data_IF_048398663625
#
_entry.id   IF_048398663625
#
_cell.length_a   1.000
_cell.length_b   1.000
_cell.length_c   1.000
_cell.angle_alpha   90.00
_cell.angle_beta   90.00
_cell.angle_gamma   90.00
#
_symmetry.space_group_name_H-M   'P 1'
#
loop_
_entity.id
_entity.type
_entity.pdbx_description
1 polymer ?
#
# COMPACT_ATOMS: atom_id res chain seq x y z
N UNK A 1 -5.66 6.21 8.32
CA UNK A 1 -7.18 6.98 8.24
C UNK A 1 -7.33 7.21 6.77
N UNK A 2 -6.63 7.40 5.50
CA UNK A 2 -6.64 7.65 4.16
C UNK A 2 -6.94 6.28 3.40
N UNK A 3 -6.63 5.12 4.56
CA UNK A 3 -6.40 3.77 3.88
C UNK A 3 -8.03 3.66 4.43
N UNK A 4 -8.78 3.81 5.52
CA UNK A 4 -10.38 3.66 5.25
C UNK A 4 -11.26 4.50 4.30
N UNK A 5 -10.89 5.57 4.04
CA UNK A 5 -11.57 6.17 2.47
C UNK A 5 -11.48 5.14 1.31
N UNK A 6 -10.90 4.73 1.17
CA UNK A 6 -10.40 4.10 0.05
C UNK A 6 -10.50 2.34 0.18
N UNK A 7 -11.12 1.97 0.99
CA UNK A 7 -11.01 0.40 0.96
C UNK A 7 -12.37 0.20 0.96
N UNK A 8 -13.19 -0.23 0.18
CA UNK A 8 -14.65 -0.30 -0.48
C UNK A 8 -15.02 -1.02 -1.54
N UNK A 9 -15.01 -2.14 -1.87
CA UNK A 9 -15.97 -2.87 -2.20
C UNK A 9 -15.65 -4.51 -2.77
N UNK A 10 -16.20 -5.12 -2.63
CA UNK A 10 -16.58 -6.54 -2.96
C UNK A 10 -17.84 -6.85 -3.57
N UNK A 11 -17.76 -7.12 -5.15
CA UNK A 11 -19.16 -8.19 -5.73
C UNK A 11 -17.84 -9.15 -6.35
N UNK A 12 -18.46 -10.34 -5.80
CA UNK A 12 -17.80 -11.63 -6.05
C UNK A 12 -17.85 -11.64 -7.39
N UNK A 13 -17.27 -11.83 -9.03
CA UNK A 13 -17.48 -12.49 -9.39
C UNK A 13 -16.33 -13.75 -9.70
N UNK A 14 -16.29 -14.62 -9.37
CA UNK A 14 -15.56 -15.68 -10.52
C UNK A 14 -15.45 -15.41 -12.03
N UNK A 15 -14.54 -14.62 -12.62
CA UNK A 15 -14.12 -14.94 -14.21
C UNK A 15 -13.22 -16.21 -13.99
N UNK A 16 -13.80 -17.03 -14.81
CA UNK A 16 -13.43 -18.32 -15.12
C UNK A 16 -12.51 -17.88 -15.73
N UNK A 17 -11.03 -18.95 -16.21
CA UNK A 17 -10.11 -18.68 -17.00
C UNK A 17 -10.47 -18.99 -18.68
N UNK A 18 -10.72 -17.70 -19.20
CA UNK A 18 -10.98 -17.76 -20.12
C UNK A 18 -9.57 -17.36 -21.57
N UNK A 19 -9.53 -18.40 -22.09
CA UNK A 19 -8.28 -18.80 -22.82
C UNK A 19 -8.10 -17.70 -23.93
N UNK A 20 -6.57 -17.03 -24.46
CA UNK A 20 -5.96 -16.89 -25.50
C UNK A 20 -6.48 -15.14 -25.91
N UNK A 21 -5.68 -14.36 -25.52
CA UNK A 21 -5.54 -12.78 -25.70
C UNK A 21 -4.14 -13.09 -26.38
N UNK A 22 -3.92 -12.75 -27.69
CA UNK A 22 -2.48 -12.86 -28.61
C UNK A 22 -1.82 -11.74 -27.48
N UNK A 23 -0.61 -12.12 -27.02
CA UNK A 23 0.60 -11.70 -26.91
C UNK A 23 1.06 -10.78 -28.01
N UNK A 24 0.63 -9.53 -28.19
CA UNK A 24 1.33 -8.52 -28.70
C UNK A 24 1.09 -6.68 -28.54
N UNK A 25 1.36 -6.83 -26.88
CA UNK A 25 1.69 -5.45 -26.40
C UNK A 25 2.46 -5.22 -25.50
N UNK A 26 3.15 -4.64 -25.83
CA UNK A 26 4.60 -4.34 -24.79
C UNK A 26 3.58 -4.17 -23.48
N UNK A 27 4.35 -4.78 -22.38
CA UNK A 27 3.20 -5.53 -21.39
C UNK A 27 3.95 -3.94 -20.43
N UNK A 28 2.69 -3.28 -20.66
CA UNK A 28 2.19 -1.80 -19.53
C UNK A 28 3.27 -1.79 -18.70
N UNK A 29 4.25 -1.22 -18.08
CA UNK A 29 4.88 -1.40 -16.68
C UNK A 29 4.74 -0.22 -16.05
N UNK A 30 5.02 -0.01 -14.74
CA UNK A 30 4.84 1.37 -13.86
C UNK A 30 6.23 1.48 -12.99
N UNK A 31 6.31 2.87 -12.81
CA UNK A 31 7.50 3.23 -11.81
C UNK A 31 6.73 2.81 -10.50
N UNK A 32 7.80 2.59 -9.66
CA UNK A 32 7.38 2.41 -8.12
C UNK A 32 7.95 3.48 -7.20
N UNK A 33 7.68 3.69 -6.12
CA UNK A 33 7.89 4.78 -4.88
C UNK A 33 7.84 3.90 -3.51
N UNK A 34 9.19 3.33 -3.20
CA UNK A 34 8.75 3.11 -1.67
C UNK A 34 8.84 4.03 -1.07
N UNK A 35 7.98 3.75 -0.22
CA UNK A 35 8.01 5.53 0.93
C UNK A 35 8.23 4.84 2.49
N UNK A 36 9.66 5.04 2.39
CA UNK A 36 10.36 4.67 3.94
C UNK A 36 10.80 5.57 4.80
N UNK A 37 9.99 6.51 4.78
CA UNK A 37 10.71 7.88 5.70
C UNK A 37 9.82 7.71 6.78
N UNK A 38 9.89 8.87 7.70
CA UNK A 38 10.05 8.42 8.80
C UNK A 38 10.46 7.61 9.82
N UNK A 39 11.02 9.17 11.12
CA UNK A 39 12.09 8.45 12.06
C UNK A 39 11.21 8.47 13.64
N UNK A 40 11.68 7.69 14.77
CA UNK A 40 11.50 7.89 15.93
C UNK A 40 10.08 7.48 15.99
N UNK A 41 9.70 6.23 15.04
CA UNK A 41 8.33 5.45 15.36
C UNK A 41 8.59 4.67 16.61
N UNK A 42 7.46 3.69 16.70
CA UNK A 42 7.51 2.80 18.33
C UNK A 42 8.41 1.67 17.97
N UNK A 43 8.58 1.14 16.57
CA UNK A 43 9.53 -0.26 16.52
C UNK A 43 11.05 0.63 16.65
N UNK A 44 11.17 1.58 15.87
CA UNK A 44 12.40 2.26 15.80
C UNK A 44 12.81 2.22 17.46
N UNK A 45 12.06 2.92 18.08
CA UNK A 45 12.59 3.68 19.65
C UNK A 45 12.51 1.62 20.45
N UNK A 46 11.74 0.96 20.31
CA UNK A 46 11.85 -0.23 20.94
C UNK A 46 13.42 -1.06 20.58
N UNK A 47 13.96 -0.79 19.15
CA UNK A 47 14.61 -1.60 18.73
C UNK A 47 15.99 -0.53 18.75
N UNK A 48 15.94 0.40 19.65
CA UNK A 48 16.74 1.38 19.70
C UNK A 48 17.36 1.78 17.75
N UNK A 49 16.32 1.79 16.96
CA UNK A 49 16.75 1.74 15.20
C UNK A 49 17.14 3.34 15.24
N UNK A 50 17.12 3.78 14.00
CA UNK A 50 16.84 4.94 13.25
C UNK A 50 15.45 5.28 12.50
N UNK A 51 14.85 4.13 12.20
CA UNK A 51 13.67 3.80 11.37
C UNK A 51 13.29 2.09 11.78
N UNK A 52 12.14 1.97 11.52
CA UNK A 52 11.53 0.47 11.67
C UNK A 52 12.01 -0.53 10.51
N UNK A 53 11.98 0.30 9.22
CA UNK A 53 12.35 -0.11 7.97
C UNK A 53 13.29 -0.92 8.02
N UNK A 54 14.33 -0.60 8.96
CA UNK A 54 15.90 -1.35 9.11
C UNK A 54 15.88 -2.65 10.46
N UNK A 55 14.54 -2.58 10.53
CA UNK A 55 14.38 -3.61 11.63
C UNK A 55 14.56 -5.07 10.97
N UNK A 56 15.06 -6.33 11.52
CA UNK A 56 15.47 -7.65 10.55
C UNK A 56 14.08 -8.62 11.30
N UNK A 57 14.31 -8.75 9.91
CA UNK A 57 13.33 -9.70 9.91
C UNK A 57 13.47 -11.02 8.86
N UNK A 58 13.04 -12.52 9.22
CA UNK A 58 14.42 -13.05 8.46
C UNK A 58 15.60 -13.47 8.23
N UNK A 59 16.37 -12.79 9.00
CA UNK A 59 17.71 -12.43 8.95
C UNK A 59 18.23 -11.45 8.25
N UNK A 60 17.08 -10.17 7.51
CA UNK A 60 17.15 -9.01 6.89
C UNK A 60 16.45 -8.04 7.28
N UNK A 61 17.51 -6.77 6.84
CA UNK A 61 16.21 -5.71 6.69
C UNK A 61 15.14 -5.52 6.23
N UNK A 62 14.24 -4.95 6.88
CA UNK A 62 12.82 -5.05 5.96
C UNK A 62 12.62 -3.98 4.77
N UNK A 63 13.33 -3.13 4.49
CA UNK A 63 13.33 -1.95 3.38
C UNK A 63 14.19 -3.29 2.46
N UNK A 64 15.30 -4.47 2.25
CA UNK A 64 15.74 -4.74 2.10
C UNK A 64 15.31 -6.14 1.00
N UNK A 65 13.46 -6.19 1.96
CA UNK A 65 13.08 -7.48 1.37
C UNK A 65 11.90 -6.94 0.32
N UNK A 66 11.77 -5.53 0.85
CA UNK A 66 10.72 -4.81 -0.26
C UNK A 66 11.42 -4.37 -1.07
N UNK A 67 12.66 -3.82 -1.09
CA UNK A 67 13.52 -3.47 -2.49
C UNK A 67 13.61 -4.74 -3.51
N UNK A 68 14.05 -6.03 -2.57
CA UNK A 68 14.27 -7.13 -3.48
C UNK A 68 12.61 -7.35 -4.05
N UNK A 69 11.58 -7.72 -3.55
CA UNK A 69 10.18 -7.99 -4.22
C UNK A 69 10.08 -6.94 -5.62
N UNK A 70 10.15 -5.99 -5.49
CA UNK A 70 9.83 -4.54 -6.63
C UNK A 70 11.23 -4.99 -7.76
N UNK A 71 12.30 -5.20 -7.13
CA UNK A 71 13.28 -5.83 -8.02
C UNK A 71 13.01 -6.93 -8.81
N UNK A 72 12.50 -7.88 -8.17
CA UNK A 72 12.12 -9.13 -8.82
C UNK A 72 10.86 -9.33 -9.54
N UNK A 73 9.25 -8.06 -9.69
CA UNK A 73 8.85 -7.80 -10.34
C UNK A 73 8.95 -7.55 -11.72
N UNK A 74 8.36 -7.58 -12.27
CA UNK A 74 8.42 -7.99 -14.02
C UNK A 74 8.01 -6.60 -14.61
N UNK A 75 6.85 -6.38 -13.89
CA UNK A 75 6.19 -5.07 -14.31
C UNK A 75 6.55 -3.57 -14.01
N UNK A 76 7.41 -3.78 -12.92
CA UNK A 76 8.38 -2.29 -12.13
C UNK A 76 9.17 -1.84 -13.35
N UNK A 77 9.51 -0.58 -13.76
CA UNK A 77 10.44 -0.46 -14.32
C UNK A 77 11.52 0.37 -13.55
N UNK A 78 11.11 1.35 -13.23
CA UNK A 78 12.31 2.06 -12.03
C UNK A 78 11.48 2.31 -10.93
N UNK A 79 12.69 2.16 -9.37
CA UNK A 79 12.25 2.10 -7.94
C UNK A 79 12.87 3.45 -7.52
N UNK A 80 11.98 3.92 -6.95
CA UNK A 80 12.72 5.30 -6.42
C UNK A 80 12.44 4.82 -4.37
N UNK A 81 13.47 5.25 -4.05
CA UNK A 81 12.90 4.90 -2.89
C UNK A 81 13.36 6.26 -1.70
N UNK A 82 12.53 6.64 -1.11
CA UNK A 82 12.24 7.62 -0.48
C UNK A 82 12.71 7.10 1.01
N UNK A 83 13.69 7.35 1.78
CA UNK A 83 14.20 6.90 3.33
C UNK A 83 15.12 8.00 3.46
N UNK A 84 14.86 8.09 5.12
CA UNK A 84 16.03 8.61 6.07
C UNK A 84 18.04 8.77 5.05
N UNK A 85 18.40 10.01 4.98
CA UNK A 85 19.43 9.81 3.98
C UNK A 85 20.55 9.05 4.99
N UNK A 86 20.44 9.38 6.46
CA UNK A 86 21.17 8.00 7.48
C UNK A 86 21.62 6.75 6.88
N UNK A 87 20.19 6.15 6.02
CA UNK A 87 20.05 4.65 5.81
C UNK A 87 20.18 4.49 3.96
N UNK A 88 20.97 5.91 3.41
CA UNK A 88 21.26 5.68 1.63
C UNK A 88 22.26 4.74 1.55
N UNK A 89 23.35 5.04 2.83
CA UNK A 89 24.42 4.09 2.54
C UNK A 89 24.31 2.15 2.51
N UNK A 90 22.85 1.79 3.72
CA UNK A 90 22.79 0.71 3.63
C UNK A 90 22.09 0.03 2.38
N UNK A 91 21.07 0.74 1.70
CA UNK A 91 20.96 0.08 0.31
C UNK A 91 21.88 0.31 -0.86
N UNK A 92 22.81 1.32 -0.67
CA UNK A 92 23.57 1.25 -1.56
C UNK A 92 24.97 -0.10 -1.59
N UNK A 93 24.89 -0.31 -0.56
CA UNK A 93 25.76 -1.80 -0.23
C UNK A 93 25.28 -2.77 -0.79
N UNK A 94 23.55 -3.40 -0.73
CA UNK A 94 23.33 -4.69 -0.93
C UNK A 94 22.75 -4.56 -2.77
N UNK A 95 22.45 -2.69 -2.91
CA UNK A 95 20.99 -3.01 -3.99
C UNK A 95 22.03 -1.99 -4.86
N UNK A 96 23.14 -2.58 -5.55
CA UNK A 96 23.74 -1.65 -6.90
C UNK A 96 22.85 -1.77 -8.40
N UNK A 97 21.71 -1.27 -8.86
CA UNK A 97 21.06 -1.37 -10.04
C UNK A 97 20.26 -0.05 -10.49
N UNK A 98 20.99 0.60 -11.58
CA UNK A 98 20.35 1.42 -12.23
C UNK A 98 19.09 1.34 -12.24
N UNK A 99 18.13 0.57 -11.74
CA UNK A 99 16.47 1.10 -11.76
C UNK A 99 16.72 1.48 -10.49
N UNK A 100 17.49 1.76 -9.37
CA UNK A 100 17.43 2.69 -8.15
C UNK A 100 17.54 3.75 -7.76
N UNK A 101 16.68 4.91 -7.61
CA UNK A 101 17.11 6.11 -7.62
C UNK A 101 16.79 5.70 -5.73
N UNK A 102 17.48 6.58 -4.95
CA UNK A 102 17.72 7.39 -3.63
C UNK A 102 17.33 8.79 -3.10
N UNK A 103 16.24 9.21 -2.55
CA UNK A 103 15.74 10.34 -2.83
C UNK A 103 15.47 10.42 -0.87
N UNK A 104 16.09 11.57 -0.39
CA UNK A 104 16.30 11.98 1.43
C UNK A 104 14.65 12.13 1.45
N UNK A 105 14.06 11.77 2.46
CA UNK A 105 12.96 11.90 3.26
C UNK A 105 12.86 13.71 3.54
N UNK A 106 11.80 13.93 3.20
CA UNK A 106 11.53 15.71 3.26
C UNK A 106 10.70 15.99 5.08
N UNK A 107 10.51 14.48 5.63
CA UNK A 107 9.58 14.67 6.90
C UNK A 107 8.38 14.67 6.21
N UNK A 108 7.39 14.65 5.46
CA UNK A 108 6.48 14.87 5.13
C UNK A 108 5.97 13.44 3.70
N UNK A 109 4.74 13.03 4.06
CA UNK A 109 4.21 12.20 3.26
C UNK A 109 4.23 13.11 1.46
N UNK A 110 3.39 13.97 1.89
CA UNK A 110 3.28 14.52 -0.06
C UNK A 110 4.58 15.08 -0.27
N UNK A 111 5.79 16.03 0.34
CA UNK A 111 6.87 16.33 -0.13
C UNK A 111 7.67 15.06 -0.52
N UNK A 112 8.07 13.78 0.11
CA UNK A 112 8.19 12.61 -0.19
C UNK A 112 7.63 12.08 -1.40
N UNK A 113 6.20 12.27 -1.95
CA UNK A 113 5.31 11.89 -3.16
C UNK A 113 6.40 12.62 -4.72
N UNK A 114 6.45 14.37 -3.98
CA UNK A 114 6.68 15.40 -4.71
C UNK A 114 7.86 14.93 -4.72
N UNK A 115 9.23 14.35 -4.04
CA UNK A 115 10.37 14.83 -4.49
C UNK A 115 10.67 13.15 -5.35
N UNK A 116 10.42 12.25 -5.39
CA UNK A 116 10.21 11.21 -6.11
C UNK A 116 9.78 11.45 -7.67
N UNK A 117 8.69 11.95 -7.72
CA UNK A 117 8.00 12.51 -8.74
C UNK A 117 9.06 13.36 -9.68
N UNK A 118 9.66 14.09 -8.84
CA UNK A 118 10.14 15.19 -9.61
C UNK A 118 11.42 14.57 -10.03
N UNK A 119 12.04 13.27 -9.95
CA UNK A 119 13.10 12.51 -9.95
C UNK A 119 13.01 11.62 -11.61
N UNK A 120 11.41 11.46 -12.00
CA UNK A 120 10.92 10.94 -12.85
C UNK A 120 11.00 12.18 -14.30
N UNK A 121 11.43 11.46 -15.24
CA UNK A 121 11.58 12.53 -16.55
C UNK A 121 10.34 12.24 -17.48
N UNK A 122 10.20 10.75 -17.65
CA UNK A 122 9.04 10.16 -18.26
C UNK A 122 8.08 9.01 -16.87
N UNK A 123 7.42 9.74 -16.18
CA UNK A 123 6.38 8.72 -15.53
C UNK A 123 5.86 7.81 -16.17
N UNK A 124 5.53 6.54 -16.14
CA UNK A 124 4.72 6.03 -16.35
C UNK A 124 2.96 6.31 -16.43
N UNK A 125 2.79 5.95 -16.30
CA UNK A 125 0.67 6.29 -17.00
C UNK A 125 0.37 5.94 -14.79
N UNK A 126 0.71 5.07 -14.54
CA UNK A 126 0.44 5.02 -13.70
C UNK A 126 1.93 4.78 -12.66
N UNK A 127 1.22 5.15 -11.18
CA UNK A 127 2.61 5.14 -9.90
C UNK A 127 2.62 4.01 -8.62
N UNK A 128 3.49 3.20 -8.71
CA UNK A 128 2.75 2.18 -7.36
C UNK A 128 3.91 2.53 -6.53
N UNK A 129 2.94 3.00 -5.49
CA UNK A 129 3.24 3.35 -4.21
C UNK A 129 3.26 2.17 -3.28
N UNK A 130 4.26 1.49 -2.38
CA UNK A 130 4.41 0.74 -1.69
C UNK A 130 5.20 1.00 -0.04
N UNK A 131 4.55 0.85 0.50
CA UNK A 131 5.08 1.12 2.09
C UNK A 131 6.72 0.33 2.38
N UNK A 132 7.67 1.04 2.90
CA UNK A 132 8.87 0.40 3.21
C UNK A 132 8.82 -0.55 4.52
N UNK A 133 7.91 -1.06 5.15
CA UNK A 133 7.82 -1.74 6.21
C UNK A 133 7.07 -3.47 5.84
N UNK A 134 6.69 -3.97 4.91
CA UNK A 134 6.02 -4.96 4.33
C UNK A 134 7.05 -6.34 4.25
N UNK A 135 7.03 -6.58 5.18
CA UNK A 135 8.46 -8.09 5.45
C UNK A 135 8.18 -9.09 4.80
N UNK A 136 6.71 -9.46 4.39
CA UNK A 136 6.55 -10.11 3.49
C UNK A 136 6.23 -10.76 1.98
N UNK A 137 6.59 -9.00 1.49
CA UNK A 137 5.79 -8.72 -0.02
C UNK A 137 7.13 -9.54 -0.92
N UNK A 138 6.41 -9.87 -2.34
CA UNK A 138 6.88 -10.54 -2.89
C UNK A 138 6.72 -9.94 -4.46
N UNK A 139 7.61 -10.18 -5.39
CA UNK A 139 7.39 -9.78 -6.67
C UNK A 139 6.43 -9.89 -7.54
N UNK A 140 5.68 -11.51 -7.55
CA UNK A 140 4.36 -11.91 -8.10
C UNK A 140 3.96 -11.59 -7.67
N UNK A 141 3.56 -10.88 -6.39
CA UNK A 141 1.97 -10.38 -5.51
C UNK A 141 2.08 -9.06 -6.35
N UNK A 142 3.38 -8.55 -6.68
CA UNK A 142 3.31 -6.80 -7.10
C UNK A 142 3.16 -6.89 -8.47
N UNK A 143 3.47 -8.01 -9.25
CA UNK A 143 3.23 -7.85 -10.42
C UNK A 143 1.62 -8.17 -10.45
N UNK A 144 0.85 -9.40 -9.81
CA UNK A 144 -0.18 -9.36 -10.13
C UNK A 144 -1.23 -8.68 -9.67
N UNK A 145 -0.69 -8.00 -8.97
CA UNK A 145 -1.36 -6.14 -8.15
C UNK A 145 -1.51 -5.01 -9.32
N UNK A 146 -0.15 -5.31 -10.06
CA UNK A 146 -0.55 -4.31 -11.37
C UNK A 146 -1.42 -4.41 -12.51
N UNK A 147 -0.83 -5.90 -12.86
CA UNK A 147 -1.48 -5.89 -13.93
C UNK A 147 -3.24 -6.40 -13.56
N UNK A 148 -3.55 -6.54 -12.35
CA UNK A 148 -5.10 -6.42 -12.10
C UNK A 148 -5.53 -5.11 -12.06
N UNK A 149 -4.28 -4.15 -11.32
CA UNK A 149 -4.67 -2.64 -11.45
C UNK A 149 -4.58 -2.01 -12.79
N UNK A 150 -3.69 -2.35 -13.79
CA UNK A 150 -3.69 -1.85 -14.94
C UNK A 150 -4.90 -2.36 -16.00
N UNK A 151 -5.44 -3.58 -15.71
CA UNK A 151 -6.51 -4.43 -16.48
C UNK A 151 -7.88 -3.41 -16.19
N UNK A 152 -7.91 -2.90 -14.99
CA UNK A 152 -9.07 -2.42 -14.86
C UNK A 152 -9.64 -0.96 -14.77
N UNK A 153 -8.54 0.07 -15.29
CA UNK A 153 -8.76 0.99 -15.95
C UNK A 153 -8.72 2.22 -15.25
N UNK A 154 -8.73 2.24 -13.91
CA UNK A 154 -9.33 2.74 -12.75
C UNK A 154 -8.05 3.81 -12.77
N UNK A 155 -8.49 5.07 -12.30
CA UNK A 155 -7.22 5.94 -11.50
C UNK A 155 -6.60 5.74 -10.55
N UNK A 156 -7.27 5.09 -9.76
CA UNK A 156 -6.85 4.28 -8.31
C UNK A 156 -7.46 3.23 -8.07
N UNK A 157 -6.39 2.51 -7.36
CA UNK A 157 -5.93 0.94 -6.94
C UNK A 157 -6.21 0.79 -5.77
N UNK A 158 -6.56 -0.17 -5.05
CA UNK A 158 -6.34 -0.24 -3.48
C UNK A 158 -6.47 -1.68 -3.20
N UNK A 159 -5.52 -2.10 -2.80
CA UNK A 159 -5.77 -3.86 -2.23
C UNK A 159 -6.64 -3.94 -1.22
N UNK A 160 -7.04 -4.97 -0.48
CA UNK A 160 -7.90 -5.20 0.27
C UNK A 160 -7.66 -6.92 0.70
N UNK A 161 -7.88 -6.95 1.60
CA UNK A 161 -7.54 -8.40 2.34
C UNK A 161 -8.47 -8.72 3.10
N UNK A 162 -9.63 -10.07 2.91
CA UNK A 162 -10.50 -10.76 4.24
C UNK A 162 -9.77 -10.92 5.27
N UNK A 163 -10.06 -10.82 6.21
CA UNK A 163 -9.45 -10.97 7.64
C UNK A 163 -9.18 -12.63 7.48
N UNK A 164 -10.32 -13.36 7.02
CA UNK A 164 -10.36 -14.85 7.15
C UNK A 164 -8.65 -14.83 6.62
N UNK A 165 -8.44 -14.53 5.43
CA UNK A 165 -7.12 -15.02 4.54
C UNK A 165 -6.10 -14.69 4.65
N UNK A 166 -6.52 -13.34 6.08
CA UNK A 166 -5.03 -12.74 6.91
C UNK A 166 -5.09 -13.38 7.62
N UNK A 167 -5.60 -14.10 8.56
CA UNK A 167 -5.40 -14.96 10.01
C UNK A 167 -4.98 -16.11 9.65
N UNK A 168 -5.15 -17.06 8.15
CA UNK A 168 -5.03 -18.21 7.80
C UNK A 168 -3.45 -17.97 7.41
N UNK A 169 -2.97 -17.04 6.62
CA UNK A 169 -1.71 -16.87 6.45
C UNK A 169 -0.67 -16.32 7.47
N UNK A 170 -1.44 -15.76 8.46
CA UNK A 170 -0.12 -14.74 9.60
C UNK A 170 -0.97 -15.06 10.77
N UNK A 171 -1.99 -15.99 11.39
CA UNK A 171 -2.54 -16.04 12.52
C UNK A 171 -2.88 -14.68 12.71
N UNK A 172 -3.16 -14.56 14.76
CA UNK A 172 -3.83 -13.63 14.59
C UNK A 172 -2.94 -12.82 14.97
N UNK A 173 -3.06 -10.72 14.67
CA UNK A 173 -2.39 -10.11 15.05
C UNK A 173 -3.18 -9.08 15.28
N UNK A 174 -2.66 -7.82 15.58
CA UNK A 174 -3.27 -6.61 15.78
C UNK A 174 -3.36 -6.26 14.76
N UNK A 175 -4.47 -5.64 14.07
CA UNK A 175 -4.75 -4.70 12.45
C UNK A 175 -5.90 -4.00 12.70
N UNK A 176 -5.92 -2.62 11.93
CA UNK A 176 -6.84 -2.32 11.40
C UNK A 176 -7.80 -3.12 10.24
N UNK A 177 -9.02 -3.03 11.45
CA UNK A 177 -10.05 -3.88 10.73
C UNK A 177 -11.10 -3.38 10.32
N UNK A 178 -11.48 -3.04 8.98
CA UNK A 178 -12.97 -2.77 8.85
C UNK A 178 -14.15 -3.82 8.44
N UNK A 179 -14.82 -3.49 9.37
CA UNK A 179 -16.26 -4.36 9.44
C UNK A 179 -16.97 -3.82 8.74
N UNK A 180 -17.12 -4.44 7.51
CA UNK A 180 -18.32 -4.15 7.05
C UNK A 180 -19.47 -5.56 6.98
N UNK A 181 -20.44 -4.67 6.02
CA UNK A 181 -21.80 -6.14 5.62
C UNK A 181 -21.50 -7.04 5.03
N UNK A 182 -20.20 -6.83 3.89
CA UNK A 182 -19.98 -7.75 3.00
C UNK A 182 -18.61 -8.34 3.70
N UNK A 183 -18.41 -8.32 4.74
CA UNK A 183 -16.89 -9.22 5.62
C UNK A 183 -16.11 -8.42 6.35
N UNK A 184 -15.23 -9.10 6.81
CA UNK A 184 -14.05 -8.11 7.58
C UNK A 184 -12.78 -8.14 6.82
N UNK A 185 -12.49 -7.13 6.60
CA UNK A 185 -11.21 -6.42 5.92
C UNK A 185 -10.04 -5.49 6.12
N UNK A 186 -9.20 -5.92 6.30
CA UNK A 186 -7.78 -4.84 6.49
C UNK A 186 -7.51 -4.68 5.16
N UNK A 187 -6.83 -3.42 5.12
CA UNK A 187 -6.19 -2.66 3.97
C UNK A 187 -4.79 -2.98 3.54
N UNK A 188 -4.34 -2.78 2.56
CA UNK A 188 -3.00 -3.13 1.95
C UNK A 188 -2.11 -1.72 2.10
N UNK A 189 -1.22 -1.78 2.18
CA UNK A 189 0.27 -1.34 2.60
C UNK A 189 0.68 -0.54 1.00
N UNK A 190 0.08 -0.93 -0.25
CA UNK A 190 0.57 -0.39 -1.69
C UNK A 190 -0.62 -0.10 -2.35
N UNK A 191 -0.72 0.72 -3.25
CA UNK A 191 -1.50 1.85 -4.01
C UNK A 191 -0.96 2.03 -5.22
N UNK A 192 -1.63 2.08 -6.31
CA UNK A 192 -1.52 1.94 -7.76
C UNK A 192 -2.32 3.37 -7.90
N UNK A 193 -1.64 4.58 -8.83
CA UNK A 193 -1.97 5.84 -8.79
C UNK A 193 -1.79 6.00 -10.27
N UNK A 194 -3.00 6.32 -11.14
CA UNK A 194 -2.47 7.24 -12.13
C UNK A 194 -2.13 9.08 -12.09
N UNK A 195 -0.76 9.01 -12.38
CA UNK A 195 0.09 10.47 -12.05
C UNK A 195 -0.78 11.77 -12.44
N UNK A 196 -1.83 11.52 -13.10
CA UNK A 196 -2.46 12.91 -13.38
C UNK A 196 -3.66 12.98 -12.36
N UNK A 197 -3.64 12.17 -11.21
CA UNK A 197 -4.92 12.44 -10.41
C UNK A 197 -4.02 12.39 -8.86
N UNK A 198 -2.67 12.77 -8.77
CA UNK A 198 -1.98 13.12 -7.12
C UNK A 198 -2.48 14.02 -6.47
N UNK A 199 -2.59 15.32 -7.78
CA UNK A 199 -2.95 16.43 -6.85
C UNK A 199 -4.20 16.60 -6.12
N UNK A 200 -5.16 15.74 -7.35
CA UNK A 200 -6.82 15.29 -6.05
C UNK A 200 -6.50 14.95 -4.48
N UNK A 201 -6.04 13.75 -5.05
CA UNK A 201 -5.83 12.47 -3.76
C UNK A 201 -4.82 13.50 -2.55
N UNK A 202 -3.85 14.29 -2.76
CA UNK A 202 -3.47 15.33 -2.06
C UNK A 202 -4.40 16.05 -1.11
N UNK A 203 -5.01 17.14 -1.99
CA UNK A 203 -6.39 17.97 -1.60
C UNK A 203 -7.08 17.51 -0.45
N UNK A 204 -7.35 16.55 -0.84
CA UNK A 204 -8.55 15.56 -0.52
C UNK A 204 -8.13 14.73 0.74
N UNK A 205 -6.56 13.96 0.83
CA UNK A 205 -5.83 13.73 2.34
C UNK A 205 -5.48 15.04 3.24
N UNK A 206 -5.40 16.13 2.54
CA UNK A 206 -5.60 17.28 3.64
C UNK A 206 -6.86 17.59 4.02
N UNK A 207 -7.93 17.45 3.19
CA UNK A 207 -9.30 18.01 3.87
C UNK A 207 -8.92 16.70 5.03
N UNK A 208 -9.66 15.64 4.70
CA UNK A 208 -9.99 14.46 5.31
C UNK A 208 -9.36 14.67 6.98
N UNK A 209 -7.60 14.87 6.55
CA UNK A 209 -6.80 14.69 8.08
C UNK A 209 -7.23 16.14 8.54
N UNK A 210 -7.97 17.22 7.94
CA UNK A 210 -8.70 18.58 8.64
C UNK A 210 -9.24 18.21 9.07
N UNK A 211 -10.30 18.01 8.81
CA UNK A 211 -12.12 16.88 8.72
C UNK A 211 -11.68 16.44 10.23
N UNK A 212 -11.31 15.28 10.15
CA UNK A 212 -11.23 14.09 11.47
C UNK A 212 -11.40 14.84 12.71
N UNK A 213 -11.20 15.89 13.05
CA UNK A 213 -11.07 16.75 14.90
C UNK A 213 -12.23 17.48 14.55
N UNK A 214 -13.09 17.45 13.70
CA UNK A 214 -14.93 17.72 13.82
C UNK A 214 -15.37 16.56 13.00
N UNK A 215 -16.56 16.27 13.84
CA UNK A 215 -17.85 15.39 13.41
C UNK A 215 -18.59 16.37 12.36
N UNK A 216 -18.66 17.06 12.43
CA UNK A 216 -19.18 18.25 11.77
C UNK A 216 -18.88 18.37 10.34
N UNK A 217 -17.74 18.33 10.69
CA UNK A 217 -16.83 18.47 8.98
C UNK A 217 -16.51 16.95 8.18
N UNK A 218 -16.48 15.85 8.90
CA UNK A 218 -16.95 14.44 8.72
C UNK A 218 -18.09 14.15 8.03
N UNK A 219 -19.27 14.93 8.65
CA UNK A 219 -20.36 14.23 8.04
C UNK A 219 -20.81 15.20 7.49
N UNK A 220 -19.71 16.49 6.96
CA UNK A 220 -20.07 17.49 5.43
C UNK A 220 -19.62 16.76 4.60
N UNK A 221 -18.54 15.54 4.48
CA UNK A 221 -17.68 15.10 3.70
C UNK A 221 -18.15 14.55 3.08
N UNK A 222 -18.30 13.09 4.15
CA UNK A 222 -18.89 11.73 4.20
C UNK A 222 -20.22 11.63 4.29
N UNK A 223 -21.15 12.52 4.26
CA UNK A 223 -22.65 12.62 4.05
C UNK A 223 -22.34 11.78 5.42
N UNK A 224 -24.09 12.52 5.97
CA UNK A 224 -24.30 11.75 7.41
C UNK A 224 -24.94 10.25 7.23
N UNK A 225 -26.03 9.76 6.22
CA UNK A 225 -25.89 8.26 5.82
C UNK A 225 -24.60 6.88 6.17
N UNK A 226 -23.38 7.70 5.56
CA UNK A 226 -21.97 7.16 5.73
C UNK A 226 -21.78 7.09 7.14
N UNK A 227 -22.01 8.13 7.92
CA UNK A 227 -21.66 8.23 9.38
C UNK A 227 -22.67 7.44 10.46
N UNK A 228 -23.82 7.37 10.13
CA UNK A 228 -24.48 6.69 10.39
C UNK A 228 -24.48 5.07 10.72
N UNK A 229 -23.96 4.75 9.45
CA UNK A 229 -24.06 3.37 8.97
C UNK A 229 -22.71 2.60 9.54
N UNK A 230 -21.35 3.15 9.58
CA UNK A 230 -20.48 2.99 9.88
C UNK A 230 -19.79 2.23 11.15
N UNK A 231 -20.17 2.69 11.96
CA UNK A 231 -20.07 2.21 13.40
C UNK A 231 -20.83 0.78 13.73
N UNK A 232 -21.76 1.01 12.98
CA UNK A 232 -23.02 -0.60 13.28
C UNK A 232 -21.96 -1.73 12.07
N UNK A 233 -21.56 -1.18 11.32
CA UNK A 233 -20.50 -2.02 10.06
C UNK A 233 -21.83 -2.47 9.20
N UNK A 234 -22.18 -1.17 8.96
CA UNK A 234 -24.12 -1.42 7.67
C UNK A 234 -23.32 -0.77 6.45
N UNK A 235 -22.51 -0.63 6.38
CA UNK A 235 -21.74 -0.32 5.23
C UNK A 235 -20.73 -1.50 4.04
N UNK A 236 -21.40 -1.28 3.05
CA UNK A 236 -20.57 -2.28 1.76
C UNK A 236 -19.85 -1.63 1.24
N UNK A 237 -18.35 -2.41 0.88
CA UNK A 237 -17.19 -1.86 0.19
C UNK A 237 -17.68 -0.91 -0.83
N UNK A 238 -18.90 -1.38 -1.45
CA UNK A 238 -19.62 -0.42 -2.83
C UNK A 238 -19.71 1.00 -2.11
N UNK A 239 -20.39 1.15 -0.93
CA UNK A 239 -21.05 2.47 -0.58
C UNK A 239 -19.72 3.02 -0.05
N UNK A 240 -18.85 2.29 0.21
CA UNK A 240 -17.37 3.28 0.11
C UNK A 240 -16.48 3.85 -0.75
N UNK A 241 -16.00 2.78 -1.79
CA UNK A 241 -15.70 3.30 -2.85
C UNK A 241 -16.71 4.22 -4.11
N UNK A 242 -17.54 4.02 -3.99
CA UNK A 242 -18.34 5.08 -4.75
C UNK A 242 -18.47 6.76 -3.92
N UNK A 243 -18.27 6.69 -2.85
CA UNK A 243 -17.75 7.83 -2.10
C UNK A 243 -16.77 8.03 -2.27
N UNK A 244 -15.44 7.34 -2.52
CA UNK A 244 -14.24 7.51 -2.74
C UNK A 244 -14.15 8.18 -4.14
N UNK A 245 -14.77 7.82 -4.97
CA UNK A 245 -14.64 8.18 -6.25
C UNK A 245 -15.67 9.98 -6.32
N UNK A 246 -16.76 10.03 -5.37
CA UNK A 246 -16.98 10.80 -5.33
C UNK A 246 -16.39 12.35 -4.78
N UNK A 247 -15.76 11.45 -3.69
CA UNK A 247 -14.54 12.70 -3.26
C UNK A 247 -13.33 13.13 -4.14
N UNK A 248 -12.92 11.95 -4.61
CA UNK A 248 -11.69 12.29 -5.63
C UNK A 248 -11.86 12.58 -6.67
N UNK A 249 -13.31 12.26 -7.57
CA UNK A 249 -13.66 12.93 -8.90
C UNK A 249 -12.95 11.87 -9.57
N UNK A 250 -12.28 10.55 -9.76
CA UNK A 250 -11.32 9.77 -10.46
C UNK A 250 -12.34 8.78 -10.17
N UNK A 251 -11.82 7.56 -11.23
CA UNK A 251 -11.99 6.30 -10.88
C UNK A 251 -11.28 5.13 -9.84
N UNK A 252 -12.41 4.67 -8.84
CA UNK A 252 -11.51 3.83 -8.05
C UNK A 252 -11.75 2.14 -7.86
N UNK A 253 -10.79 1.42 -7.95
CA UNK A 253 -10.73 -0.35 -8.49
C UNK A 253 -10.19 -0.39 -6.88
N UNK A 254 -11.39 -1.28 -6.12
CA UNK A 254 -10.89 -2.01 -4.89
C UNK A 254 -10.21 -3.53 -5.61
N UNK A 255 -9.20 -4.06 -5.25
CA UNK A 255 -8.67 -4.86 -5.22
C UNK A 255 -9.07 -6.37 -4.38
N UNK A 256 -9.92 -7.07 -4.38
CA UNK A 256 -10.07 -8.26 -2.99
C UNK A 256 -9.24 -9.31 -3.41
N UNK A 257 -8.16 -9.62 -2.47
CA UNK A 257 -7.82 -10.48 -2.70
C UNK A 257 -7.00 -11.61 -1.31
N UNK A 258 -6.65 -12.80 -1.59
CA UNK A 258 -5.96 -13.31 -0.22
C UNK A 258 -4.92 -13.16 -0.12
N UNK A 259 -3.83 -12.50 -0.85
CA UNK A 259 -2.48 -12.57 -1.12
C UNK A 259 -2.32 -11.38 0.23
N UNK A 260 -2.62 -12.11 1.19
CA UNK A 260 -2.03 -11.25 2.67
C UNK A 260 -0.88 -10.37 3.20
N UNK A 261 -0.05 -10.60 2.19
CA UNK A 261 1.51 -10.24 2.63
C UNK A 261 1.68 -8.82 1.61
N UNK A 262 0.51 -8.62 0.69
CA UNK A 262 0.11 -7.24 0.25
C UNK A 262 -0.70 -6.00 1.72
N UNK A 263 -0.85 -7.22 2.59
CA UNK A 263 -1.54 -6.37 3.50
C UNK A 263 -0.97 -6.33 5.02
N UNK A 264 0.02 -6.98 5.27
CA UNK A 264 1.09 -7.26 6.28
C UNK A 264 2.08 -6.21 6.24
N UNK A 265 2.05 -5.33 7.44
CA UNK A 265 2.93 -4.12 7.83
C UNK A 265 3.40 -4.18 9.19
N UNK A 266 4.56 -3.56 9.31
CA UNK A 266 5.15 -3.83 11.01
C UNK A 266 5.32 -1.81 11.70
N UNK A 267 4.05 -1.91 12.33
CA UNK A 267 3.48 -0.41 12.70
C UNK A 267 3.83 -0.47 14.23
N UNK A 268 3.80 -1.84 14.88
CA UNK A 268 4.34 -2.11 16.08
C UNK A 268 4.97 -2.82 16.64
N UNK A 269 5.90 -3.24 17.98
CA UNK A 269 6.96 -3.86 18.51
C UNK A 269 6.54 -5.10 18.54
N UNK A 270 4.70 -5.82 18.41
CA UNK A 270 4.20 -7.04 18.81
C UNK A 270 4.01 -7.57 17.43
N UNK A 271 3.71 -6.82 15.89
CA UNK A 271 3.58 -7.09 14.96
C UNK A 271 5.07 -7.55 14.25
N UNK A 272 6.48 -6.69 14.52
CA UNK A 272 7.62 -7.18 14.59
C UNK A 272 7.76 -8.25 15.07
N UNK A 273 7.48 -8.54 16.52
CA UNK A 273 8.32 -10.15 17.09
C UNK A 273 7.35 -11.04 16.68
N UNK A 274 5.99 -10.82 15.71
CA UNK A 274 5.04 -11.66 15.24
C UNK A 274 6.03 -11.96 14.00
N UNK A 275 6.03 -11.20 13.23
CA UNK A 275 6.79 -11.53 11.62
C UNK A 275 8.49 -12.11 11.99
N UNK A 276 8.66 -11.95 13.33
CA UNK A 276 10.13 -13.42 13.13
C UNK A 276 9.86 -14.31 13.56
N UNK A 277 8.43 -14.63 14.46
CA UNK A 277 7.78 -15.93 14.97
C UNK A 277 7.49 -16.65 13.86
N UNK A 278 6.83 -16.10 12.71
CA UNK A 278 6.79 -17.00 11.14
C UNK A 278 8.21 -17.18 10.57
N UNK A 279 8.95 -16.24 10.68
CA UNK A 279 10.14 -16.86 9.96
C UNK A 279 11.00 -18.16 10.70
N UNK A 280 10.38 -18.57 11.80
CA UNK A 280 11.67 -19.03 12.71
C UNK A 280 10.85 -20.47 12.52
N UNK A 281 9.60 -20.45 12.20
CA UNK A 281 8.32 -21.52 12.03
C UNK A 281 8.65 -22.26 10.31
N UNK A 282 8.98 -21.27 9.20
CA UNK A 282 9.69 -21.18 8.27
C UNK A 282 10.41 -22.03 7.88
N UNK A 283 11.94 -22.42 9.35
CA UNK A 283 12.93 -22.81 9.10
C UNK A 283 13.14 -24.25 9.68
N UNK A 284 12.27 -24.75 10.17
CA UNK A 284 12.00 -25.74 11.19
C UNK A 284 11.31 -26.87 9.89
#
# INVERSE_FOLDING_TARGET
MLTWLLAANGGSRCYGIGSDVELNSSLATVDAVILAGGVGDKVAQSEKLVSKVVATVCGKPIIMRVIKALLNATLVRNILIVTPHELHHLVRQDAQCERLTLIADTGSLWGNIKSALSQLHHPTEHILFVAGDMPFIRGDLIDLFVREGLSSGADIVYPIVPMVAFEEAFGKCRRTIGRLRDGAYTGGNCMLVRWQVLDRVERMAQEAIAARKSLWRLAKMLGLKILLKLPFGLLTVDELRMKAEQLLQCSVFVFVTDAAELAFDVDEPEQLEHARRICSSEQS
#
